data_IF_905551161626
#
_entry.id   IF_905551161626
#
_cell.length_a   1.000
_cell.length_b   1.000
_cell.length_c   1.000
_cell.angle_alpha   90.00
_cell.angle_beta   90.00
_cell.angle_gamma   90.00
#
_symmetry.space_group_name_H-M   'P 1'
#
loop_
_entity.id
_entity.type
_entity.pdbx_description
1 polymer ?
#
# COMPACT_ATOMS: atom_id res chain seq x y z
N UNK A 1 -2.76 -16.25 7.86
CA UNK A 1 -2.93 -16.19 6.23
C UNK A 1 -2.21 -16.62 5.32
N UNK A 2 -2.36 -17.15 4.55
CA UNK A 2 -1.43 -17.23 2.97
C UNK A 2 -2.27 -16.63 1.69
N UNK A 3 -1.24 -16.86 0.95
CA UNK A 3 -1.63 -16.00 -0.39
C UNK A 3 -3.23 -17.03 -0.89
N UNK A 4 -2.87 -18.27 -0.56
CA UNK A 4 -3.97 -18.98 -1.33
C UNK A 4 -5.36 -18.66 -0.90
N UNK A 5 -5.56 -18.77 0.48
CA UNK A 5 -6.45 -18.09 1.12
C UNK A 5 -6.85 -16.66 0.96
N UNK A 6 -5.84 -15.52 0.43
CA UNK A 6 -5.96 -14.63 0.36
C UNK A 6 -6.96 -14.63 -1.10
N UNK A 7 -6.84 -15.11 -2.04
CA UNK A 7 -7.11 -15.14 -3.53
C UNK A 7 -8.58 -15.83 -3.34
N UNK A 8 -8.70 -17.02 -2.85
CA UNK A 8 -9.92 -17.38 -2.58
C UNK A 8 -11.01 -16.37 -1.97
N UNK A 9 -10.75 -16.08 -1.06
CA UNK A 9 -11.20 -14.73 -0.25
C UNK A 9 -12.08 -13.38 -1.34
N UNK A 10 -10.79 -13.20 -1.79
CA UNK A 10 -10.95 -12.49 -3.51
C UNK A 10 -11.64 -12.44 -4.05
N UNK A 11 -11.99 -13.90 -4.48
CA UNK A 11 -12.63 -14.70 -5.51
C UNK A 11 -14.49 -14.31 -5.09
N UNK A 12 -14.33 -15.20 -3.77
CA UNK A 12 -15.85 -15.02 -3.30
C UNK A 12 -16.56 -14.09 -2.85
N UNK A 13 -15.96 -13.12 -2.29
CA UNK A 13 -16.35 -11.81 -1.67
C UNK A 13 -15.83 -10.60 -2.40
N UNK A 14 -14.74 -10.41 -3.30
CA UNK A 14 -13.93 -8.99 -3.80
C UNK A 14 -13.08 -8.61 -2.77
N UNK A 15 -13.54 -8.78 -1.47
CA UNK A 15 -12.27 -8.17 -0.84
C UNK A 15 -11.77 -9.40 -0.09
N UNK A 16 -10.50 -8.80 1.00
CA UNK A 16 -9.50 -9.51 1.81
C UNK A 16 -9.02 -9.00 3.20
N UNK A 17 -9.52 -9.24 4.32
CA UNK A 17 -8.72 -8.64 5.16
C UNK A 17 -7.30 -9.65 5.84
N UNK A 18 -6.18 -9.25 6.11
CA UNK A 18 -5.23 -10.48 6.24
C UNK A 18 -4.30 -9.65 7.37
N UNK A 19 -5.30 -10.02 8.61
CA UNK A 19 -4.63 -10.02 10.13
C UNK A 19 -3.18 -10.65 10.61
N UNK A 20 -2.55 -9.48 10.76
CA UNK A 20 -0.52 -9.93 11.12
C UNK A 20 0.13 -10.35 10.35
N UNK A 21 -0.10 -9.31 9.06
CA UNK A 21 0.75 -9.58 7.78
C UNK A 21 2.11 -9.42 7.84
N UNK A 22 2.16 -7.83 8.36
CA UNK A 22 3.43 -7.60 9.44
C UNK A 22 3.65 -8.23 10.81
N UNK A 23 4.95 -8.20 11.22
CA UNK A 23 4.85 -8.47 13.19
C UNK A 23 4.68 -7.36 13.30
N UNK A 24 4.36 -7.27 14.78
CA UNK A 24 4.39 -5.79 15.51
C UNK A 24 5.88 -5.21 14.97
N UNK A 25 6.94 -5.64 15.41
CA UNK A 25 8.44 -5.17 15.20
C UNK A 25 8.63 -5.03 13.60
N UNK A 26 8.66 -5.51 12.67
CA UNK A 26 8.69 -5.34 11.24
C UNK A 26 7.82 -3.76 11.03
N UNK A 27 6.31 -3.89 12.12
CA UNK A 27 5.65 -2.90 11.65
C UNK A 27 6.44 -1.34 12.73
N UNK A 28 6.53 -1.19 13.14
CA UNK A 28 7.93 -0.13 13.91
C UNK A 28 8.88 0.12 13.43
N UNK A 29 9.37 -0.64 12.42
CA UNK A 29 10.86 -0.54 11.77
C UNK A 29 10.31 -0.12 10.90
N UNK A 30 9.34 -0.60 9.91
CA UNK A 30 8.86 0.31 8.50
C UNK A 30 8.32 2.05 9.22
N UNK A 31 7.52 2.06 10.53
CA UNK A 31 7.08 2.84 10.46
C UNK A 31 8.53 4.20 11.33
N UNK A 32 9.99 3.41 11.66
CA UNK A 32 10.76 4.32 11.52
C UNK A 32 11.70 5.13 10.13
N UNK A 33 11.83 4.17 9.31
CA UNK A 33 12.10 4.56 7.71
C UNK A 33 11.07 5.48 7.32
N UNK A 34 9.79 5.99 7.78
CA UNK A 34 8.95 7.00 7.48
C UNK A 34 10.06 8.34 8.35
N UNK A 35 10.38 9.48 7.76
CA UNK A 35 11.18 10.36 8.64
C UNK A 35 10.26 11.47 8.40
N UNK A 36 10.06 12.85 8.42
CA UNK A 36 9.36 13.91 8.59
C UNK A 36 9.10 14.49 7.16
N UNK A 37 9.39 13.55 6.19
CA UNK A 37 8.88 14.66 4.70
C UNK A 37 7.64 13.97 4.55
N UNK A 38 6.63 13.96 4.96
CA UNK A 38 5.58 13.27 4.50
C UNK A 38 4.70 14.78 4.19
N UNK A 39 4.23 14.81 2.75
CA UNK A 39 3.84 15.14 2.17
C UNK A 39 2.05 15.49 2.39
N UNK A 40 1.54 16.51 2.11
CA UNK A 40 -0.02 16.54 1.81
C UNK A 40 -0.67 15.71 0.59
N UNK A 41 -1.51 14.67 1.35
CA UNK A 41 -2.17 14.34 0.02
C UNK A 41 -3.03 15.23 -0.80
N UNK A 42 -2.70 15.02 -2.08
CA UNK A 42 -3.50 15.80 -2.91
C UNK A 42 -4.33 14.53 -3.48
N UNK A 43 -5.97 15.20 -4.22
CA UNK A 43 -6.38 14.38 -4.97
C UNK A 43 -6.22 15.12 -6.29
N UNK A 44 -6.56 13.98 -7.51
CA UNK A 44 -6.61 14.85 -8.90
C UNK A 44 -5.50 13.95 -9.89
N UNK A 45 -5.63 13.60 -11.17
CA UNK A 45 -4.93 13.69 -12.10
C UNK A 45 -4.40 14.85 -13.29
N UNK A 46 -3.08 15.17 -13.03
CA UNK A 46 -2.30 15.81 -14.01
C UNK A 46 -2.13 17.20 -13.44
N UNK A 47 -3.31 18.20 -14.11
CA UNK A 47 -3.08 19.48 -14.41
C UNK A 47 -4.07 19.92 -12.79
N UNK A 48 -5.15 18.99 -12.60
CA UNK A 48 -6.51 19.28 -11.46
C UNK A 48 -5.77 18.70 -10.63
N UNK A 49 -4.56 19.07 -9.98
CA UNK A 49 -4.34 18.34 -8.36
C UNK A 49 -4.76 19.51 -7.30
N UNK A 50 -6.45 19.36 -7.00
CA UNK A 50 -6.91 20.40 -6.15
C UNK A 50 -6.41 19.48 -4.59
N UNK A 51 -5.68 20.43 -3.70
CA UNK A 51 -5.66 20.26 -2.35
C UNK A 51 -6.42 20.89 -1.68
N UNK A 52 -7.59 19.95 -2.27
CA UNK A 52 -8.71 20.11 -1.13
C UNK A 52 -8.85 19.25 0.14
N UNK A 53 -8.20 20.09 1.27
CA UNK A 53 -8.02 19.70 2.76
C UNK A 53 -9.36 19.05 2.96
N UNK A 54 -10.39 19.51 2.85
CA UNK A 54 -11.29 19.13 3.25
C UNK A 54 -11.96 17.61 2.67
N UNK A 55 -11.57 17.45 1.83
CA UNK A 55 -11.95 15.54 1.30
C UNK A 55 -10.51 15.04 1.84
N UNK A 56 -9.38 15.25 2.46
CA UNK A 56 -8.25 14.46 2.85
C UNK A 56 -7.00 15.24 3.07
N UNK A 57 -7.28 15.23 4.95
CA UNK A 57 -6.17 16.14 5.60
C UNK A 57 -4.59 15.50 5.55
N UNK A 58 -5.03 13.80 5.08
CA UNK A 58 -3.77 12.55 5.54
C UNK A 58 -1.97 13.50 4.99
N UNK A 59 -1.36 13.54 5.44
CA UNK A 59 0.04 13.33 4.76
C UNK A 59 0.53 12.20 4.26
N UNK A 60 1.24 11.67 2.95
CA UNK A 60 1.81 10.89 2.39
C UNK A 60 2.96 10.34 2.45
N UNK A 61 3.86 9.69 2.13
CA UNK A 61 5.48 9.66 1.76
C UNK A 61 5.05 8.30 0.71
N UNK A 62 5.62 8.60 -0.78
CA UNK A 62 5.46 7.15 -1.66
C UNK A 62 6.64 6.15 -0.70
N UNK A 63 6.82 5.06 -0.68
CA UNK A 63 7.78 3.76 -0.29
C UNK A 63 8.95 3.90 -1.31
N UNK A 64 10.08 4.51 -1.31
CA UNK A 64 11.01 3.77 -2.16
C UNK A 64 12.60 2.53 -1.60
N UNK A 65 12.98 1.55 -2.43
CA UNK A 65 13.52 0.74 -1.91
C UNK A 65 14.60 1.33 -1.21
N UNK A 66 15.17 2.40 -1.47
CA UNK A 66 16.43 3.20 -0.39
C UNK A 66 15.92 3.48 0.62
N UNK A 67 15.01 3.62 0.83
CA UNK A 67 14.21 3.81 2.29
C UNK A 67 14.85 2.90 3.73
N UNK A 68 15.47 1.50 3.12
CA UNK A 68 16.13 0.84 4.26
C UNK A 68 15.56 -0.49 4.04
N UNK A 69 15.92 -1.63 4.79
CA UNK A 69 15.52 -2.76 4.47
C UNK A 69 14.42 -3.45 4.74
N UNK A 70 13.35 -2.66 6.04
CA UNK A 70 12.31 -2.78 6.19
C UNK A 70 11.55 -2.14 5.05
N UNK A 71 11.52 -1.50 4.37
CA UNK A 71 10.55 -0.88 3.18
C UNK A 71 10.79 -2.02 2.01
N UNK A 72 12.27 -2.19 1.68
CA UNK A 72 12.66 -3.79 0.88
C UNK A 72 11.51 -5.11 0.78
N UNK A 73 11.41 -5.40 2.27
CA UNK A 73 10.89 -6.49 2.66
C UNK A 73 9.90 -5.85 2.79
N UNK A 74 9.21 -4.98 3.43
CA UNK A 74 7.26 -4.80 3.04
C UNK A 74 7.24 -4.85 1.12
N UNK A 75 8.05 -3.99 0.79
CA UNK A 75 7.49 -4.09 -0.73
C UNK A 75 7.58 -5.48 -1.89
N UNK A 76 8.61 -6.55 -1.44
CA UNK A 76 8.69 -7.76 -1.82
C UNK A 76 7.70 -8.54 -1.36
N UNK A 77 6.93 -8.37 -0.52
CA UNK A 77 6.04 -9.18 0.38
C UNK A 77 4.80 -8.84 -0.45
N UNK A 78 4.39 -7.27 -0.73
CA UNK A 78 3.42 -6.80 -1.60
C UNK A 78 3.52 -7.14 -3.22
N UNK A 79 4.88 -7.21 -3.63
CA UNK A 79 4.76 -7.51 -5.01
C UNK A 79 4.44 -9.27 -5.28
N UNK A 80 4.88 -9.95 -4.29
CA UNK A 80 4.52 -11.79 -4.77
C UNK A 80 2.89 -11.13 -4.47
N UNK A 81 2.37 -10.75 -3.72
CA UNK A 81 0.66 -10.76 -3.39
C UNK A 81 0.21 -10.70 -4.83
N UNK A 82 0.80 -9.30 -5.22
CA UNK A 82 0.73 -8.95 -6.83
C UNK A 82 0.79 -9.99 -7.99
N UNK A 83 1.67 -10.07 -7.90
CA UNK A 83 1.96 -11.26 -8.85
C UNK A 83 0.97 -12.75 -8.93
N UNK A 84 0.51 -13.25 -7.82
CA UNK A 84 -0.37 -13.86 -7.09
C UNK A 84 -1.61 -13.62 -8.12
N UNK A 85 -2.07 -12.60 -7.52
CA UNK A 85 -3.75 -12.04 -7.51
C UNK A 85 -3.64 -11.93 -9.06
N UNK A 86 -2.21 -11.26 -9.76
CA UNK A 86 -2.78 -10.80 -11.65
C UNK A 86 -2.76 -12.53 -12.34
N UNK A 87 -1.62 -13.57 -11.46
CA UNK A 87 -1.67 -14.74 -11.89
C UNK A 87 -3.17 -15.43 -12.28
N UNK A 88 -3.68 -15.53 -10.91
CA UNK A 88 -4.88 -16.10 -10.23
C UNK A 88 -6.23 -15.44 -11.41
N UNK A 89 -6.26 -14.15 -11.27
CA UNK A 89 -7.76 -13.30 -11.67
C UNK A 89 -7.63 -12.70 -13.13
N UNK A 90 -6.38 -13.52 -13.93
CA UNK A 90 -6.20 -13.02 -15.53
C UNK A 90 -6.29 -11.37 -15.49
N UNK A 91 -6.06 -10.61 -14.84
CA UNK A 91 -5.74 -9.62 -14.67
C UNK A 91 -4.63 -8.94 -15.61
N UNK A 92 -5.25 -9.29 -16.64
CA UNK A 92 -4.00 -8.98 -18.31
C UNK A 92 -4.33 -7.40 -18.01
N UNK A 93 -3.09 -6.26 -17.44
CA UNK A 93 -2.28 -5.29 -17.87
C UNK A 93 -1.72 -4.91 -16.63
N UNK A 94 -0.25 -5.02 -17.21
CA UNK A 94 0.70 -3.97 -17.72
C UNK A 94 0.89 -2.61 -17.18
N UNK A 95 1.62 -2.26 -16.07
CA UNK A 95 1.46 -0.75 -15.46
C UNK A 95 1.05 -0.72 -13.93
N UNK A 96 1.73 -1.49 -13.16
CA UNK A 96 1.26 -1.62 -11.55
C UNK A 96 1.25 -0.23 -11.06
N UNK A 97 0.36 0.52 -11.41
CA UNK A 97 -0.11 1.79 -10.26
C UNK A 97 -1.09 1.38 -9.73
N UNK A 98 -2.10 1.02 -10.27
CA UNK A 98 -3.63 0.75 -9.31
C UNK A 98 -3.69 -0.02 -8.35
N UNK A 99 -3.41 -1.35 -8.35
CA UNK A 99 -3.70 -2.13 -7.19
C UNK A 99 -2.62 -1.13 -6.10
N UNK A 100 -0.81 -1.21 -6.58
CA UNK A 100 -0.22 -0.37 -5.23
C UNK A 100 -0.92 1.00 -4.76
N UNK A 101 -1.77 1.77 -5.53
CA UNK A 101 -2.54 2.93 -4.74
C UNK A 101 -3.26 2.62 -3.58
N UNK A 102 -4.23 1.33 -3.43
CA UNK A 102 -4.86 1.12 -2.27
C UNK A 102 -3.49 0.29 -0.81
N UNK A 103 -2.63 -0.10 -1.24
CA UNK A 103 -1.09 -0.77 -0.39
C UNK A 103 0.01 0.03 -0.36
N UNK A 104 -0.03 0.94 -1.54
CA UNK A 104 1.63 1.98 -0.86
C UNK A 104 1.05 3.34 0.12
N UNK A 105 -0.57 2.81 0.51
CA UNK A 105 -0.71 4.13 1.29
C UNK A 105 -0.88 2.94 2.66
N UNK A 106 0.28 2.86 3.21
CA UNK A 106 0.98 2.80 4.68
C UNK A 106 1.12 4.11 5.36
N UNK A 107 -0.17 3.98 6.17
CA UNK A 107 -0.29 5.21 7.48
C UNK A 107 -0.91 6.38 6.74
N UNK A 108 -2.10 6.82 6.96
CA UNK A 108 -2.77 7.59 7.34
C UNK A 108 -2.58 7.76 8.85
N UNK A 109 -1.33 8.80 9.31
CA UNK A 109 -1.00 9.29 10.64
C UNK A 109 -2.52 10.51 10.98
N UNK A 110 -3.18 10.39 11.19
CA UNK A 110 -4.70 10.85 12.14
C UNK A 110 -3.41 11.63 13.60
N UNK A 111 -3.20 12.48 12.91
CA UNK A 111 -2.44 13.28 13.97
C UNK A 111 -4.24 14.25 14.39
N UNK A 112 -4.35 13.27 15.77
CA UNK A 112 -4.89 14.19 16.68
C UNK A 112 -4.19 15.13 17.43
#
# INVERSE_FOLDING_TARGET
>A
MNIASLLEQIADKGWCVWDDFLTPEAVKQLRACFGNDAQQARIGRHENLLAETTIRSDKIRWLEPQMGEPVQHYLMQMESIQRAVNREFFLGCLNMKRISLVMKKVLSIKTS
#
